data_IF_842553640729
#
_entry.id   IF_842553640729
#
_cell.length_a   1.000
_cell.length_b   1.000
_cell.length_c   1.000
_cell.angle_alpha   90.00
_cell.angle_beta   90.00
_cell.angle_gamma   90.00
#
_symmetry.space_group_name_H-M   'P 1'
#
loop_
_entity.id
_entity.type
_entity.pdbx_description
1 polymer ?
#
# COMPACT_ATOMS: atom_id res chain seq x y z
N UNK A 1 -7.78 0.76 19.17
CA UNK A 1 -7.20 0.79 17.71
C UNK A 1 -5.98 1.58 17.08
N UNK A 2 -5.09 1.26 17.05
CA UNK A 2 -3.57 2.30 17.09
C UNK A 2 -4.25 2.91 15.87
N UNK A 3 -4.29 4.60 15.87
CA UNK A 3 -4.68 5.62 15.37
C UNK A 3 -3.64 5.22 13.76
N UNK A 4 -4.13 5.50 12.48
CA UNK A 4 -2.33 5.50 11.76
C UNK A 4 -3.12 7.15 10.72
N UNK A 5 -1.88 7.80 10.89
CA UNK A 5 -1.83 8.89 9.85
C UNK A 5 -1.94 8.69 8.12
N UNK A 6 -2.72 9.34 7.56
CA UNK A 6 -2.28 9.43 6.19
C UNK A 6 -1.80 10.79 5.62
N UNK A 7 -0.33 10.70 5.12
CA UNK A 7 0.30 11.71 4.69
C UNK A 7 -0.63 12.76 3.88
N UNK A 8 -1.64 13.52 3.45
CA UNK A 8 -2.11 14.08 2.59
C UNK A 8 -1.12 14.52 1.53
N UNK A 9 0.24 14.42 1.52
CA UNK A 9 1.43 15.17 0.49
C UNK A 9 1.78 14.09 -0.31
N UNK A 10 0.68 12.43 -0.18
CA UNK A 10 0.86 11.50 -0.95
C UNK A 10 0.33 11.82 -1.95
N UNK A 11 -0.91 12.78 -2.76
CA UNK A 11 -1.17 12.98 -3.66
C UNK A 11 -0.44 13.93 -4.68
N UNK A 12 0.80 14.58 -3.91
CA UNK A 12 1.48 15.10 -4.91
C UNK A 12 2.69 14.76 -5.21
N UNK A 13 2.77 13.21 -4.71
CA UNK A 13 4.19 12.47 -5.24
C UNK A 13 4.03 11.79 -6.86
N UNK A 14 5.47 12.23 -7.16
CA UNK A 14 5.44 12.31 -8.65
C UNK A 14 5.04 10.69 -9.14
N UNK A 15 5.43 9.60 -8.04
CA UNK A 15 4.64 8.22 -8.56
C UNK A 15 3.32 7.97 -8.50
N UNK A 16 2.75 8.53 -7.81
CA UNK A 16 1.39 8.60 -7.36
C UNK A 16 0.57 9.55 -8.87
N UNK A 17 0.95 10.81 -8.98
CA UNK A 17 1.03 11.40 -9.81
C UNK A 17 0.57 10.63 -11.30
N UNK A 18 1.47 9.75 -12.24
CA UNK A 18 1.76 9.28 -12.99
C UNK A 18 0.78 7.96 -13.13
N UNK A 19 0.88 7.45 -11.70
CA UNK A 19 -0.48 6.37 -12.03
C UNK A 19 -1.94 6.79 -12.60
N UNK A 20 -2.51 5.39 -13.20
CA UNK A 20 -4.05 5.96 -13.37
C UNK A 20 -5.03 5.85 -12.20
N UNK A 21 -6.64 6.28 -12.07
CA UNK A 21 -7.12 6.70 -10.83
C UNK A 21 -7.00 5.38 -10.02
N UNK A 22 -7.11 3.86 -10.40
CA UNK A 22 -7.31 2.73 -10.20
C UNK A 22 -6.29 2.32 -9.45
N UNK A 23 -4.59 2.81 -9.96
CA UNK A 23 -3.89 2.82 -9.36
C UNK A 23 -2.91 3.61 -7.71
N UNK A 24 -3.90 5.11 -8.12
CA UNK A 24 -3.94 6.13 -7.37
C UNK A 24 -5.00 5.27 -5.64
N UNK A 25 -6.25 4.73 -6.00
CA UNK A 25 -7.15 4.46 -5.70
C UNK A 25 -6.19 3.09 -4.87
N UNK A 26 -5.83 2.23 -5.02
CA UNK A 26 -4.57 0.47 -4.94
C UNK A 26 -4.04 0.91 -3.68
N UNK A 27 -3.09 2.20 -4.36
CA UNK A 27 -1.74 2.32 -3.28
C UNK A 27 -2.61 3.68 -2.39
N UNK A 28 -3.37 4.07 -2.48
CA UNK A 28 -4.10 4.41 -0.87
C UNK A 28 -4.76 3.59 -0.12
N UNK A 29 -5.18 2.68 -0.33
CA UNK A 29 -6.22 1.37 -0.10
C UNK A 29 -5.00 0.34 0.82
N UNK A 30 -4.40 0.45 0.12
CA UNK A 30 -3.16 -0.60 0.74
C UNK A 30 -2.22 -0.03 1.90
N UNK A 31 -2.21 1.10 2.03
CA UNK A 31 -2.02 2.06 3.57
C UNK A 31 -3.05 1.67 4.20
N UNK A 32 -4.23 2.06 3.86
CA UNK A 32 -5.44 2.66 4.89
C UNK A 32 -6.39 1.57 5.48
N UNK A 33 -6.51 0.06 4.72
CA UNK A 33 -6.66 -0.76 5.22
C UNK A 33 -6.55 -2.00 6.55
N UNK A 34 -7.43 -2.33 6.55
CA UNK A 34 -7.41 -3.50 8.47
C UNK A 34 -6.34 -4.53 8.47
N UNK A 35 -6.05 -4.86 7.28
CA UNK A 35 -4.64 -6.16 7.41
C UNK A 35 -3.76 -5.44 7.23
N UNK A 36 -3.38 -4.18 6.67
CA UNK A 36 -1.85 -3.68 6.85
C UNK A 36 -1.31 -3.58 7.87
N UNK A 37 -0.43 -4.27 8.61
CA UNK A 37 0.30 -4.02 9.94
C UNK A 37 1.25 -3.23 9.89
N UNK A 38 2.08 -2.72 11.48
CA UNK A 38 2.53 -1.80 11.59
C UNK A 38 4.14 -2.04 10.73
N UNK A 39 4.62 -3.40 10.48
CA UNK A 39 5.88 -3.50 9.19
C UNK A 39 5.27 -2.94 7.94
N UNK A 40 4.16 -2.32 7.21
CA UNK A 40 3.04 -2.84 6.32
C UNK A 40 3.70 -3.82 5.52
N UNK A 41 4.03 -5.12 5.49
CA UNK A 41 4.28 -6.49 5.25
C UNK A 41 2.80 -7.38 5.55
N UNK A 42 2.06 -7.59 4.75
CA UNK A 42 0.55 -8.45 5.39
C UNK A 42 -0.27 -9.65 4.13
N UNK A 43 -0.33 -10.49 4.57
CA UNK A 43 -1.12 -11.24 3.79
C UNK A 43 -2.41 -10.88 3.56
N UNK A 44 -3.03 -10.45 2.14
CA UNK A 44 -4.06 -10.24 1.24
C UNK A 44 -4.51 -10.79 0.21
N UNK A 45 -5.49 -11.01 -0.16
CA UNK A 45 -5.80 -11.90 -1.35
C UNK A 45 -6.09 -10.90 -2.33
N UNK A 46 -5.88 -11.10 -4.28
CA UNK A 46 -6.68 -10.41 -5.07
C UNK A 46 -8.04 -10.04 -4.90
N UNK A 47 -8.86 -11.01 -4.39
CA UNK A 47 -10.51 -11.16 -3.94
C UNK A 47 -11.05 -10.27 -3.22
N UNK A 48 -10.16 -10.21 -1.86
CA UNK A 48 -10.07 -9.02 -0.77
C UNK A 48 -10.39 -7.88 -1.40
N UNK A 49 -9.08 -7.62 -2.55
CA UNK A 49 -8.80 -6.04 -3.06
C UNK A 49 -10.13 -5.82 -3.66
N UNK A 50 -9.74 -6.83 -4.55
CA UNK A 50 -11.61 -6.63 -5.54
C UNK A 50 -12.63 -6.01 -4.75
N UNK A 51 -13.48 -7.15 -3.58
CA UNK A 51 -14.16 -7.18 -3.17
C UNK A 51 -14.01 -5.48 -1.97
N UNK A 52 -13.20 -4.94 -1.54
CA UNK A 52 -13.17 -3.61 -0.62
C UNK A 52 -12.88 -2.61 -1.30
N UNK A 53 -12.64 -3.05 -2.55
CA UNK A 53 -12.13 -1.42 -3.45
C UNK A 53 -13.21 -1.20 -4.84
N UNK A 54 -13.81 -2.31 -5.03
CA UNK A 54 -14.23 -2.31 -6.19
C UNK A 54 -13.77 -2.69 -7.89
N UNK A 55 -12.49 -2.82 -7.07
CA UNK A 55 -11.77 -2.58 -8.19
C UNK A 55 -12.18 -4.30 -9.06
N UNK A 56 -12.01 -3.82 -10.56
CA UNK A 56 -12.14 -5.31 -11.48
C UNK A 56 -11.11 -6.62 -10.61
N UNK A 57 -11.43 -7.77 -10.75
CA UNK A 57 -10.37 -8.75 -10.23
C UNK A 57 -9.05 -9.01 -10.65
N UNK A 58 -9.43 -9.31 -12.24
CA UNK A 58 -8.78 -9.29 -13.35
C UNK A 58 -7.55 -8.02 -13.36
N UNK A 59 -7.86 -7.00 -12.82
CA UNK A 59 -6.94 -5.82 -13.10
C UNK A 59 -6.12 -5.78 -11.94
N UNK A 60 -6.72 -6.75 -10.84
CA UNK A 60 -5.24 -6.19 -9.68
C UNK A 60 -4.34 -6.88 -9.58
N UNK A 61 -3.74 -8.26 -10.77
CA UNK A 61 -2.25 -8.39 -10.68
C UNK A 61 -1.49 -7.35 -11.22
N UNK A 62 -2.25 -6.84 -12.96
CA UNK A 62 -1.27 -5.31 -13.34
C UNK A 62 -1.57 -4.13 -12.38
N UNK A 63 -2.44 -4.00 -11.44
CA UNK A 63 -2.40 -2.81 -10.57
C UNK A 63 -1.47 -2.75 -9.68
N UNK A 64 -1.45 -3.96 -9.03
CA UNK A 64 -0.27 -4.41 -7.87
C UNK A 64 1.15 -4.08 -8.95
N UNK A 65 1.26 -4.74 -10.05
CA UNK A 65 2.79 -5.22 -10.53
C UNK A 65 3.16 -3.38 -10.93
N UNK A 66 2.10 -2.55 -11.21
CA UNK A 66 2.42 -1.12 -11.67
C UNK A 66 2.75 -0.11 -10.24
N UNK A 67 2.70 -0.52 -9.17
CA UNK A 67 2.70 -0.08 -8.03
C UNK A 67 4.18 -0.55 -7.82
N UNK A 68 5.01 -1.12 -8.49
CA UNK A 68 6.50 -1.43 -7.86
C UNK A 68 7.69 0.41 -8.19
N UNK A 69 8.44 0.55 -7.83
CA UNK A 69 9.37 -0.56 -6.75
C UNK A 69 8.35 0.17 -5.11
N UNK A 70 7.71 1.20 -5.06
CA UNK A 70 6.70 1.53 -3.54
C UNK A 70 5.95 0.12 -2.81
N UNK A 71 5.37 -0.75 -3.85
CA UNK A 71 4.76 -2.04 -3.04
C UNK A 71 4.92 -3.03 -3.86
N UNK A 72 5.61 -4.24 -3.18
CA UNK A 72 5.77 -5.38 -3.48
C UNK A 72 4.60 -6.00 -3.26
N UNK A 73 4.73 -7.09 -4.57
CA UNK A 73 3.30 -8.32 -4.34
C UNK A 73 3.98 -9.49 -4.58
N UNK A 74 3.82 -10.64 -3.51
CA UNK A 74 4.62 -11.97 -3.98
C UNK A 74 3.35 -12.71 -4.37
N UNK A 75 2.62 -13.62 -5.12
CA UNK A 75 1.99 -13.43 -5.44
C UNK A 75 1.04 -15.20 -4.39
N UNK A 76 2.37 -16.02 -4.59
CA UNK A 76 2.34 -17.65 -4.32
C UNK A 76 1.93 -17.35 -3.01
N UNK A 77 2.24 -16.04 -1.93
CA UNK A 77 2.20 -16.31 -0.63
C UNK A 77 0.91 -15.15 -0.61
N UNK A 78 0.07 -14.49 -1.45
CA UNK A 78 -0.47 -13.25 -1.34
C UNK A 78 0.02 -11.94 -0.54
N UNK A 79 1.30 -12.03 -0.33
CA UNK A 79 1.89 -11.20 0.32
C UNK A 79 2.09 -9.61 -0.04
N UNK A 80 1.46 -8.39 0.15
CA UNK A 80 2.26 -7.00 0.11
C UNK A 80 3.22 -6.58 0.60
N UNK A 81 4.02 -5.99 0.10
CA UNK A 81 4.77 -5.11 0.63
C UNK A 81 4.94 -4.23 0.57
N UNK A 82 4.46 -2.66 1.34
CA UNK A 82 4.62 -1.27 1.31
C UNK A 82 5.69 -0.78 1.45
N UNK A 83 6.58 -0.52 1.14
CA UNK A 83 7.61 -0.20 1.38
C UNK A 83 8.08 0.97 2.10
N UNK A 84 7.44 2.06 1.53
CA UNK A 84 7.42 3.57 2.60
C UNK A 84 6.41 3.59 3.67
N UNK A 85 6.07 2.91 4.00
CA UNK A 85 4.84 2.63 5.63
C UNK A 85 5.26 2.77 6.37
N UNK A 86 6.42 1.90 6.66
CA UNK A 86 7.33 2.40 8.09
C UNK A 86 7.63 3.60 8.37
N UNK A 87 8.76 4.15 6.98
CA UNK A 87 8.73 5.78 6.94
C UNK A 87 7.70 6.21 7.45
N UNK A 88 6.62 6.25 6.50
CA UNK A 88 5.51 7.43 7.05
C UNK A 88 5.03 7.53 8.55
N UNK A 89 4.84 6.14 8.63
CA UNK A 89 4.46 5.90 10.19
C UNK A 89 5.00 6.27 11.05
N UNK A 90 6.44 5.93 11.04
CA UNK A 90 7.48 6.57 11.75
C UNK A 90 7.23 8.24 12.80
N UNK A 91 7.19 7.95 13.84
CA UNK A 91 7.05 9.68 14.32
C UNK A 91 8.46 10.31 14.35
N UNK A 92 9.43 9.98 14.82
CA UNK A 92 10.47 10.66 14.50
C UNK A 92 11.82 9.65 13.48
N UNK A 93 12.40 10.17 13.12
CA UNK A 93 13.90 9.51 11.88
C UNK A 93 14.56 8.91 13.22
N UNK A 94 14.69 9.05 14.20
CA UNK A 94 15.74 8.19 15.49
C UNK A 94 14.95 6.78 15.37
N UNK A 95 13.39 6.74 15.40
CA UNK A 95 12.68 5.37 15.10
C UNK A 95 13.14 4.46 14.65
N UNK A 96 13.16 5.04 13.02
CA UNK A 96 13.96 4.03 12.03
C UNK A 96 15.19 3.42 11.91
N UNK A 97 16.23 4.19 12.63
CA UNK A 97 17.28 3.62 12.86
C UNK A 97 17.49 3.07 13.96
N UNK A 98 16.30 2.39 14.80
CA UNK A 98 16.38 1.68 15.92
C UNK A 98 15.40 0.46 15.28
N UNK A 99 14.85 0.05 14.34
CA UNK A 99 13.80 -0.83 13.94
C UNK A 99 14.44 -2.02 13.19
#
# INVERSE_FOLDING_TARGET
MPERGFDTGFWSKPFIQNLPAQGKLLSAYLKTNVHCNQAGVYTITPSTIAFETGLPLAEIPSLLKSLEPEVVWYPEENIVWVKPFLEEQARSSKFIASA
#
